data_IF_089391362738
#
_entry.id   IF_089391362738
#
_cell.length_a   1.000
_cell.length_b   1.000
_cell.length_c   1.000
_cell.angle_alpha   90.00
_cell.angle_beta   90.00
_cell.angle_gamma   90.00
#
_symmetry.space_group_name_H-M   'P 1'
#
loop_
_entity.id
_entity.type
_entity.pdbx_description
1 polymer ?
#
# COMPACT_ATOMS: atom_id res chain seq x y z
N UNK A 1 5.14 -17.93 -37.29
CA UNK A 1 4.66 -18.41 -36.01
C UNK A 1 4.84 -18.03 -34.98
N UNK A 2 4.54 -17.02 -34.63
CA UNK A 2 4.23 -16.30 -33.34
C UNK A 2 3.13 -15.87 -32.58
N UNK A 3 2.23 -15.29 -33.13
CA UNK A 3 1.13 -14.21 -33.13
C UNK A 3 0.15 -15.35 -32.29
N UNK A 4 0.05 -16.46 -32.32
CA UNK A 4 -0.65 -16.86 -31.71
C UNK A 4 -0.72 -17.36 -30.18
N UNK A 5 0.45 -17.42 -29.92
CA UNK A 5 1.45 -17.10 -28.09
C UNK A 5 0.72 -15.86 -27.64
N UNK A 6 0.43 -14.51 -28.44
CA UNK A 6 0.57 -13.18 -27.53
C UNK A 6 -1.00 -13.08 -27.00
N UNK A 7 -1.93 -13.89 -28.70
CA UNK A 7 -2.80 -13.82 -28.52
C UNK A 7 -3.97 -14.52 -27.39
N UNK A 8 -3.22 -15.28 -27.20
CA UNK A 8 -3.65 -16.49 -25.93
C UNK A 8 -3.36 -16.14 -25.11
N UNK A 9 -2.23 -15.53 -24.93
CA UNK A 9 -2.11 -14.39 -23.32
C UNK A 9 -2.59 -13.41 -23.10
N UNK A 10 -3.47 -13.15 -24.05
CA UNK A 10 -4.27 -11.93 -23.92
C UNK A 10 -5.29 -12.39 -23.37
N UNK A 11 -5.84 -13.38 -24.22
CA UNK A 11 -7.23 -14.25 -23.53
C UNK A 11 -7.22 -14.42 -22.54
N UNK A 12 -5.96 -15.19 -21.78
CA UNK A 12 -6.10 -15.70 -20.57
C UNK A 12 -5.98 -14.47 -19.19
N UNK A 13 -5.28 -13.22 -19.69
CA UNK A 13 -5.16 -12.31 -19.31
C UNK A 13 -6.59 -11.93 -18.59
N UNK A 14 -7.28 -12.00 -20.00
CA UNK A 14 -8.47 -10.46 -19.99
C UNK A 14 -9.62 -11.81 -19.09
N UNK A 15 -9.40 -13.35 -19.40
CA UNK A 15 -10.56 -13.99 -18.55
C UNK A 15 -9.79 -14.18 -16.96
N UNK A 16 -8.75 -13.78 -16.28
CA UNK A 16 -8.28 -13.74 -15.22
C UNK A 16 -8.52 -12.49 -14.69
N UNK A 17 -8.98 -11.63 -15.45
CA UNK A 17 -9.04 -9.67 -15.04
C UNK A 17 -10.40 -10.04 -14.32
N UNK A 18 -11.51 -10.60 -15.30
CA UNK A 18 -12.87 -10.98 -15.47
C UNK A 18 -13.33 -11.55 -14.19
N UNK A 19 -12.83 -13.07 -13.85
CA UNK A 19 -12.68 -13.71 -12.57
C UNK A 19 -12.64 -12.95 -11.68
N UNK A 20 -11.58 -11.97 -11.52
CA UNK A 20 -10.77 -11.37 -10.07
C UNK A 20 -11.64 -10.42 -9.83
N UNK A 21 -13.04 -9.36 -11.19
CA UNK A 21 -13.47 -8.81 -10.72
C UNK A 21 -14.65 -8.77 -10.29
N UNK A 22 -14.92 -9.87 -10.45
CA UNK A 22 -16.36 -10.72 -9.68
C UNK A 22 -16.03 -11.74 -8.30
N UNK A 23 -14.39 -11.70 -8.24
CA UNK A 23 -14.36 -11.77 -6.45
C UNK A 23 -14.58 -10.85 -5.30
N UNK A 24 -16.06 -11.37 -4.76
CA UNK A 24 -16.25 -10.54 -3.38
C UNK A 24 -15.40 -10.34 -2.48
N UNK A 25 -13.78 -11.47 -2.32
CA UNK A 25 -13.33 -11.05 -1.22
C UNK A 25 -12.34 -10.31 -1.65
N UNK A 26 -12.44 -9.56 -3.00
CA UNK A 26 -11.32 -8.51 -3.16
C UNK A 26 -12.29 -6.84 -3.30
N UNK A 27 -13.49 -7.62 -2.84
CA UNK A 27 -14.25 -6.25 -2.55
C UNK A 27 -13.97 -5.98 -0.72
N UNK A 28 -13.06 -5.05 -0.55
CA UNK A 28 -13.06 -4.60 0.61
C UNK A 28 -14.16 -4.35 1.94
N UNK A 29 -14.13 -5.72 2.54
CA UNK A 29 -14.55 -6.16 3.55
C UNK A 29 -13.49 -5.94 4.62
N UNK A 30 -12.50 -5.49 4.47
CA UNK A 30 -11.54 -5.24 5.45
C UNK A 30 -12.96 -4.50 6.60
N UNK A 31 -12.73 -5.95 7.36
CA UNK A 31 -13.85 -5.44 9.04
C UNK A 31 -12.72 -4.21 9.33
N UNK A 32 -13.62 -3.47 9.65
CA UNK A 32 -13.40 -1.80 10.12
C UNK A 32 -12.34 -1.59 11.44
N UNK A 33 -10.77 -2.19 10.65
CA UNK A 33 -10.03 -2.18 11.85
C UNK A 33 -10.28 -0.39 11.75
N UNK A 34 -10.29 0.43 12.94
CA UNK A 34 -10.73 1.71 12.83
C UNK A 34 -9.96 2.30 11.88
N UNK A 35 -10.34 2.84 10.85
CA UNK A 35 -9.52 3.79 10.11
C UNK A 35 -9.76 5.05 10.57
N UNK A 36 -8.46 5.28 10.92
CA UNK A 36 -8.50 6.76 11.54
C UNK A 36 -8.49 7.74 10.28
N UNK A 37 -8.86 8.70 10.48
CA UNK A 37 -9.19 9.73 9.34
C UNK A 37 -7.87 10.61 9.04
N UNK A 38 -7.42 10.92 8.02
CA UNK A 38 -6.28 11.62 7.26
C UNK A 38 -5.83 12.93 8.15
N UNK A 39 -7.01 13.42 8.51
CA UNK A 39 -7.07 14.31 9.65
C UNK A 39 -6.39 14.46 10.57
N UNK A 40 -6.95 13.29 11.39
CA UNK A 40 -6.08 12.26 12.71
C UNK A 40 -4.94 11.81 12.67
N UNK A 41 -4.28 11.65 11.63
CA UNK A 41 -3.27 11.00 11.18
C UNK A 41 -2.02 12.12 11.30
N UNK A 42 -3.17 13.21 10.29
CA UNK A 42 -1.88 14.70 10.07
C UNK A 42 -1.67 15.27 11.87
N UNK A 43 -2.55 15.31 12.71
CA UNK A 43 -2.93 15.82 13.80
C UNK A 43 -2.01 15.12 14.92
N UNK A 44 -2.13 13.46 14.54
CA UNK A 44 -0.55 12.67 15.91
C UNK A 44 0.33 13.09 14.99
N UNK A 45 0.65 13.33 13.73
CA UNK A 45 2.20 13.18 13.60
C UNK A 45 2.67 15.23 13.68
N UNK A 46 1.61 15.95 13.90
CA UNK A 46 2.16 17.08 13.69
C UNK A 46 2.53 17.81 12.41
N UNK A 47 2.20 17.26 11.33
CA UNK A 47 1.91 17.29 9.75
C UNK A 47 0.73 18.47 9.99
N UNK A 48 1.79 19.39 9.15
CA UNK A 48 0.95 20.87 9.08
C UNK A 48 0.76 21.25 7.29
N UNK A 49 0.31 20.58 6.60
CA UNK A 49 0.12 20.81 5.28
C UNK A 49 -0.35 22.36 5.30
N UNK A 50 0.86 22.90 4.54
CA UNK A 50 1.25 24.70 4.32
C UNK A 50 0.43 25.09 2.98
N UNK A 51 -1.16 24.82 3.22
CA UNK A 51 -1.55 24.77 1.66
C UNK A 51 -1.46 24.25 0.45
N UNK A 52 -0.79 23.32 0.70
CA UNK A 52 0.06 22.29 -0.41
C UNK A 52 -0.55 21.16 -0.41
N UNK A 53 -0.68 19.95 -1.24
CA UNK A 53 -1.39 18.55 -1.36
C UNK A 53 0.17 17.85 -0.15
N UNK A 54 -0.61 16.95 0.65
CA UNK A 54 -0.34 15.96 1.57
C UNK A 54 0.98 15.34 0.94
N UNK A 55 2.04 15.60 1.27
CA UNK A 55 3.02 14.48 1.52
C UNK A 55 3.05 13.03 2.13
N UNK A 56 2.79 12.35 1.37
CA UNK A 56 2.48 10.84 1.63
C UNK A 56 3.81 10.10 2.33
N UNK A 57 4.66 10.33 1.76
CA UNK A 57 5.75 9.75 2.31
C UNK A 57 6.45 10.45 3.48
N UNK A 58 6.62 11.69 3.83
CA UNK A 58 6.88 12.42 4.87
C UNK A 58 5.99 12.33 5.88
N UNK A 59 4.22 11.94 6.03
CA UNK A 59 3.82 11.30 6.58
C UNK A 59 3.47 10.31 6.66
N UNK A 60 3.90 8.50 6.26
CA UNK A 60 4.54 7.54 6.34
C UNK A 60 5.54 8.00 7.44
N UNK A 61 6.14 8.21 6.58
CA UNK A 61 7.38 8.77 7.99
C UNK A 61 7.70 9.10 9.03
N UNK A 62 6.41 10.11 9.43
CA UNK A 62 6.37 10.45 10.55
C UNK A 62 5.49 9.59 11.63
N UNK A 63 4.23 8.62 10.95
CA UNK A 63 4.29 7.86 11.87
C UNK A 63 4.86 6.55 11.88
N UNK A 64 5.89 6.29 11.23
CA UNK A 64 6.84 5.03 11.59
C UNK A 64 7.51 5.59 12.81
N UNK A 65 7.92 6.31 12.48
CA UNK A 65 8.43 7.01 13.98
C UNK A 65 7.60 7.37 15.57
N UNK A 66 6.65 7.71 15.33
CA UNK A 66 5.47 7.74 16.08
C UNK A 66 5.40 6.52 16.47
N UNK A 67 5.45 5.63 16.06
CA UNK A 67 5.32 3.90 16.49
C UNK A 67 6.38 3.30 17.05
N UNK A 68 7.80 4.09 16.80
CA UNK A 68 8.66 3.49 17.66
C UNK A 68 9.98 2.78 16.24
N UNK A 69 9.52 3.07 15.11
CA UNK A 69 10.29 2.71 13.93
C UNK A 69 11.04 4.07 13.81
N UNK A 70 12.62 3.49 13.69
CA UNK A 70 13.69 4.76 12.95
C UNK A 70 13.89 4.22 11.58
N UNK A 71 13.23 3.95 11.07
CA UNK A 71 12.89 3.66 9.85
C UNK A 71 12.07 4.68 8.87
N UNK A 72 12.15 5.34 7.83
CA UNK A 72 11.30 5.99 6.86
C UNK A 72 10.70 5.37 5.74
N UNK A 73 9.34 6.02 5.07
CA UNK A 73 9.07 5.32 4.17
C UNK A 73 9.95 5.07 2.85
N UNK A 74 10.90 5.48 2.70
CA UNK A 74 11.64 4.91 1.52
C UNK A 74 12.35 3.69 2.43
N UNK A 75 13.00 3.48 3.50
CA UNK A 75 13.15 2.35 3.65
C UNK A 75 12.18 1.21 3.88
N UNK A 76 11.07 1.55 4.11
CA UNK A 76 9.49 0.75 3.95
C UNK A 76 9.35 0.13 2.33
N UNK A 77 9.59 0.99 1.72
CA UNK A 77 9.62 0.96 -0.15
C UNK A 77 10.91 0.26 -0.42
N UNK A 78 11.99 0.17 0.02
CA UNK A 78 12.64 -0.73 -0.55
C UNK A 78 12.88 -2.30 -0.11
N UNK A 79 12.11 -2.09 1.35
CA UNK A 79 11.55 -3.65 1.72
C UNK A 79 11.38 -4.17 0.88
N UNK A 80 9.63 -3.08 0.51
CA UNK A 80 8.83 -4.19 -0.47
C UNK A 80 9.59 -4.55 -2.05
N UNK A 81 10.47 -3.41 -2.41
CA UNK A 81 10.55 -3.98 -3.83
C UNK A 81 11.88 -4.94 -3.69
N UNK A 82 12.36 -5.25 -2.61
CA UNK A 82 13.54 -6.05 -2.65
C UNK A 82 12.11 -7.85 -2.04
N UNK A 83 10.88 -7.95 -2.12
CA UNK A 83 10.21 -9.13 -1.96
C UNK A 83 9.44 -9.33 -0.39
N UNK A 84 10.09 -7.92 0.18
CA UNK A 84 8.76 -8.12 1.43
C UNK A 84 7.68 -7.59 1.56
N UNK A 85 6.77 -7.51 2.06
CA UNK A 85 5.62 -7.01 2.72
C UNK A 85 5.48 -6.29 3.57
N UNK A 86 4.44 -5.28 3.89
CA UNK A 86 4.06 -3.83 4.71
C UNK A 86 4.58 -4.76 5.78
N UNK A 87 3.36 -5.85 6.35
CA UNK A 87 3.34 -6.26 7.71
C UNK A 87 4.80 -7.06 8.07
N UNK A 88 5.50 -7.53 7.39
CA UNK A 88 6.69 -8.36 7.75
C UNK A 88 7.55 -6.94 7.99
N UNK A 89 7.46 -5.93 7.45
CA UNK A 89 8.54 -4.32 7.34
C UNK A 89 7.99 -4.05 8.76
N UNK A 90 6.38 -3.98 9.21
CA UNK A 90 6.09 -3.49 10.80
C UNK A 90 6.16 -4.42 11.67
N UNK A 91 6.79 -5.72 11.78
CA UNK A 91 6.91 -6.33 12.87
C UNK A 91 8.46 -6.65 12.73
N UNK A 92 9.04 -6.53 11.87
CA UNK A 92 10.88 -6.57 12.19
C UNK A 92 11.43 -5.69 13.57
N UNK A 93 10.70 -4.81 13.86
CA UNK A 93 11.06 -3.85 14.72
C UNK A 93 10.92 -3.98 16.01
N UNK A 94 9.94 -5.09 16.56
CA UNK A 94 9.79 -5.43 17.49
C UNK A 94 10.40 -5.72 18.53
#
# INVERSE_FOLDING_TARGET
MNVSNVEQKRIRLKRFLNILSEDPSLLNQAEQVESRSLADLLMLTGYTPQNEHVDMAELVSLLLKKIGHHACSEDMMEHVMNGGTVDEFMNISK
#
